data_IF_136923519525
#
_entry.id   IF_136923519525
#
_cell.length_a   1.000
_cell.length_b   1.000
_cell.length_c   1.000
_cell.angle_alpha   90.00
_cell.angle_beta   90.00
_cell.angle_gamma   90.00
#
_symmetry.space_group_name_H-M   'P 1'
#
loop_
_entity.id
_entity.type
_entity.pdbx_description
1 polymer ?
#
# COMPACT_ATOMS: atom_id res chain seq x y z
N UNK A 1 16.82 18.58 12.66
CA UNK A 1 15.31 18.03 12.50
C UNK A 1 15.49 16.04 12.93
N UNK A 2 14.83 16.39 14.23
CA UNK A 2 14.38 14.12 14.32
C UNK A 2 14.11 13.79 12.76
N UNK A 3 14.71 12.47 12.46
CA UNK A 3 13.71 12.37 11.30
C UNK A 3 12.88 11.26 12.82
N UNK A 4 11.44 11.38 12.19
CA UNK A 4 10.37 10.47 12.65
C UNK A 4 11.41 8.94 12.14
N UNK A 5 11.31 7.94 12.27
CA UNK A 5 11.16 7.22 12.23
C UNK A 5 10.05 6.36 11.53
N UNK A 6 9.95 6.28 10.12
CA UNK A 6 8.96 5.85 9.66
C UNK A 6 8.85 3.85 9.65
N UNK A 7 7.75 3.07 9.31
CA UNK A 7 8.00 1.93 9.62
C UNK A 7 7.63 1.74 8.11
N UNK A 8 8.51 0.83 7.20
CA UNK A 8 8.86 0.06 5.91
C UNK A 8 7.77 -1.27 6.32
N UNK A 9 6.50 -1.07 5.71
CA UNK A 9 5.99 -2.23 5.01
C UNK A 9 5.33 -2.19 3.34
N UNK A 10 4.85 -3.54 3.11
CA UNK A 10 4.89 -4.41 2.10
C UNK A 10 3.21 -4.20 1.64
N UNK A 11 3.03 -4.29 0.05
CA UNK A 11 1.97 -4.20 -0.61
C UNK A 11 2.23 -5.70 -1.61
N UNK A 12 1.48 -6.24 -1.76
CA UNK A 12 1.76 -7.18 -3.58
C UNK A 12 1.30 -6.04 -4.56
N UNK A 13 1.69 -6.11 -5.48
CA UNK A 13 2.19 -5.60 -6.33
C UNK A 13 0.90 -4.94 -7.10
N UNK A 14 0.04 -6.46 -7.40
CA UNK A 14 -0.80 -7.05 -8.00
C UNK A 14 -2.40 -6.11 -7.16
N UNK A 15 -2.17 -5.75 -5.95
CA UNK A 15 -3.67 -4.92 -5.85
C UNK A 15 -3.38 -3.45 -5.56
N UNK A 16 -2.75 -3.03 -6.34
CA UNK A 16 -2.35 -1.54 -5.92
C UNK A 16 -2.58 -0.66 -7.46
N UNK A 17 -3.66 -1.48 -8.00
CA UNK A 17 -4.48 -0.58 -9.27
C UNK A 17 -6.22 -0.94 -8.88
N UNK A 18 -6.41 -1.67 -7.96
CA UNK A 18 -7.82 -2.23 -7.54
C UNK A 18 -8.19 -1.79 -6.45
N UNK A 19 -7.75 -2.16 -5.25
CA UNK A 19 -7.90 -1.92 -3.91
C UNK A 19 -6.34 -1.91 -3.08
N UNK A 20 -6.13 -0.87 -2.28
CA UNK A 20 -4.71 -0.71 -1.40
C UNK A 20 -5.17 -1.01 0.07
N UNK A 21 -5.20 -2.75 0.22
CA UNK A 21 -5.83 -3.05 1.55
C UNK A 21 -4.34 -2.74 2.82
N UNK A 22 -4.42 -3.23 4.01
CA UNK A 22 -3.82 -2.36 4.90
C UNK A 22 -2.22 -2.99 4.81
N UNK A 23 -0.92 -2.23 4.49
CA UNK A 23 -0.01 -2.81 4.52
C UNK A 23 0.56 -3.87 5.45
N UNK A 24 1.25 -4.52 5.51
CA UNK A 24 2.66 -5.72 6.40
C UNK A 24 3.73 -5.56 6.32
N UNK A 25 3.82 -5.80 7.78
CA UNK A 25 5.32 -5.65 7.70
C UNK A 25 6.22 -6.51 7.41
N UNK A 26 5.80 -7.94 6.73
CA UNK A 26 6.58 -9.16 5.45
C UNK A 26 5.76 -9.53 4.90
N UNK A 27 6.38 -9.37 3.54
CA UNK A 27 5.67 -10.32 2.39
C UNK A 27 4.93 -11.53 2.85
N UNK A 28 5.45 -12.25 3.59
CA UNK A 28 5.29 -13.81 4.49
C UNK A 28 3.93 -13.55 5.19
N UNK A 29 3.69 -12.38 5.51
CA UNK A 29 2.54 -11.76 6.67
C UNK A 29 0.95 -11.93 5.61
N UNK A 30 1.00 -12.10 4.15
CA UNK A 30 0.32 -11.85 3.41
C UNK A 30 -0.07 -13.63 3.11
N UNK A 31 0.67 -14.65 3.26
CA UNK A 31 0.45 -15.99 3.32
C UNK A 31 -0.57 -16.38 4.45
N UNK A 32 -1.76 -17.44 3.44
CA UNK A 32 -2.56 -18.44 4.22
C UNK A 32 -2.29 -19.48 4.25
N UNK A 33 -2.87 -20.13 4.62
CA UNK A 33 -2.48 -21.98 4.52
C UNK A 33 -3.95 -22.50 5.07
N UNK A 34 -4.74 -22.56 3.46
CA UNK A 34 -5.84 -23.11 3.35
C UNK A 34 -6.10 -24.95 4.09
N UNK A 35 -7.88 -25.73 4.78
CA UNK A 35 -7.72 -26.52 5.15
C UNK A 35 -7.24 -27.87 4.20
N UNK A 36 -7.37 -27.32 2.79
CA UNK A 36 -6.88 -28.52 2.27
C UNK A 36 -5.46 -28.34 2.01
N UNK A 37 -4.66 -27.77 2.26
CA UNK A 37 -3.27 -27.17 2.28
C UNK A 37 -2.67 -26.52 1.34
N UNK A 38 -3.43 -26.26 0.52
CA UNK A 38 -3.15 -24.93 -0.41
C UNK A 38 -2.57 -23.67 0.17
N UNK A 39 -2.29 -23.03 -0.53
CA UNK A 39 -1.24 -21.32 -0.30
C UNK A 39 -2.10 -20.47 -0.79
N UNK A 40 -2.72 -19.54 -0.11
CA UNK A 40 -2.97 -17.96 -0.78
C UNK A 40 -2.30 -16.83 -0.47
N UNK A 41 -1.93 -15.83 -1.07
CA UNK A 41 -1.93 -14.49 -0.87
C UNK A 41 -3.11 -13.78 -0.63
N UNK A 42 -3.68 -13.27 0.74
CA UNK A 42 -4.86 -12.86 0.75
C UNK A 42 -4.51 -11.54 1.76
N UNK A 43 -5.35 -10.34 1.87
CA UNK A 43 -5.59 -8.91 2.59
C UNK A 43 -5.72 -9.54 3.86
N UNK A 44 -4.58 -8.45 4.57
CA UNK A 44 -5.06 -9.08 6.59
C UNK A 44 -5.89 -7.55 6.93
N UNK A 45 -6.73 -7.78 7.77
CA UNK A 45 -7.62 -6.53 8.71
C UNK A 45 -6.33 -5.55 9.04
N UNK A 46 -5.13 -5.86 9.78
CA UNK A 46 -4.04 -5.49 10.83
C UNK A 46 -3.10 -6.25 10.59
N UNK A 47 -2.24 -5.33 10.92
CA UNK A 47 -0.46 -6.22 10.98
C UNK A 47 -0.56 -6.67 12.06
N UNK A 48 -1.39 -6.69 12.94
CA UNK A 48 -1.06 -7.79 14.11
C UNK A 48 -2.40 -8.79 14.08
N UNK A 49 -3.47 -8.62 13.33
CA UNK A 49 -3.93 -9.96 13.33
C UNK A 49 -3.89 -10.56 11.59
N UNK A 50 -2.55 -11.63 11.70
CA UNK A 50 -2.08 -12.60 10.24
C UNK A 50 -3.14 -13.48 9.93
N UNK A 51 -4.07 -14.14 11.02
CA UNK A 51 -4.60 -14.91 11.44
C UNK A 51 -6.37 -15.13 11.11
N UNK A 52 -6.88 -14.14 9.96
CA UNK A 52 -8.18 -14.09 10.53
C UNK A 52 -9.41 -15.28 10.75
N UNK A 53 -9.56 -15.23 11.73
CA UNK A 53 -10.94 -16.06 11.82
C UNK A 53 -12.27 -15.89 11.03
N UNK A 54 -12.10 -16.39 9.75
CA UNK A 54 -13.07 -16.10 8.78
C UNK A 54 -13.33 -16.31 7.90
N UNK A 55 -14.12 -16.71 7.03
CA UNK A 55 -14.48 -17.47 5.30
C UNK A 55 -13.73 -16.96 4.23
N UNK A 56 -12.69 -16.83 3.89
CA UNK A 56 -11.87 -16.50 2.25
C UNK A 56 -12.81 -15.97 1.44
N UNK A 57 -13.68 -16.82 1.43
CA UNK A 57 -15.63 -16.19 0.53
C UNK A 57 -15.81 -14.81 0.58
N UNK A 58 -15.40 -14.43 1.13
CA UNK A 58 -15.58 -12.17 1.28
C UNK A 58 -14.80 -11.53 0.89
N UNK A 59 -13.26 -12.11 0.59
CA UNK A 59 -12.29 -11.73 0.02
C UNK A 59 -11.38 -12.22 -1.52
N UNK A 60 -12.24 -13.06 -2.05
CA UNK A 60 -12.11 -13.78 -2.78
C UNK A 60 -11.60 -12.97 -4.32
N UNK A 61 -12.26 -11.85 -4.66
CA UNK A 61 -11.76 -10.96 -5.79
C UNK A 61 -9.97 -10.12 -5.09
N UNK A 62 -9.61 -10.44 -4.06
CA UNK A 62 -8.21 -10.34 -3.87
C UNK A 62 -7.29 -11.20 -3.44
N UNK A 63 -7.65 -12.38 -3.40
CA UNK A 63 -7.21 -13.64 -3.40
C UNK A 63 -6.45 -14.21 -4.55
N UNK A 64 -5.17 -14.57 -3.97
CA UNK A 64 -4.65 -15.59 -5.25
C UNK A 64 -4.01 -16.79 -4.67
N UNK A 65 -4.20 -17.85 -5.50
CA UNK A 65 -3.44 -19.35 -5.29
C UNK A 65 -1.67 -18.90 -5.40
N UNK A 66 -0.63 -19.53 -4.32
CA UNK A 66 0.41 -19.53 -4.49
C UNK A 66 1.09 -21.15 -4.73
N UNK A 67 2.23 -21.49 -5.16
CA UNK A 67 2.83 -23.05 -5.50
C UNK A 67 3.74 -22.33 -4.93
N UNK A 68 4.55 -23.26 -4.36
CA UNK A 68 6.76 -23.44 -4.13
C UNK A 68 6.84 -22.76 -5.35
N UNK A 69 7.91 -22.20 -5.69
CA UNK A 69 8.38 -21.67 -6.94
C UNK A 69 8.17 -20.72 -7.31
N UNK A 70 6.82 -20.09 -7.15
CA UNK A 70 6.21 -18.75 -7.44
C UNK A 70 6.77 -17.52 -7.21
N UNK A 71 6.52 -16.96 -7.93
CA UNK A 71 7.32 -15.45 -7.98
C UNK A 71 5.94 -14.48 -7.51
N UNK A 72 6.24 -14.14 -6.58
CA UNK A 72 4.57 -12.41 -6.45
C UNK A 72 5.84 -11.23 -6.10
N UNK A 73 5.29 -9.77 -6.76
CA UNK A 73 6.04 -8.76 -6.87
C UNK A 73 5.37 -8.03 -5.52
N UNK A 74 6.00 -7.66 -4.80
CA UNK A 74 5.18 -6.79 -3.51
C UNK A 74 6.15 -5.57 -3.73
N UNK A 75 5.47 -4.00 -3.14
CA UNK A 75 5.52 -2.87 -3.31
C UNK A 75 6.21 -2.20 -1.83
N UNK A 76 7.12 -2.00 -1.43
CA UNK A 76 7.87 -1.55 0.06
C UNK A 76 6.78 -0.16 -0.25
N UNK A 77 6.38 -0.06 0.99
CA UNK A 77 5.20 1.31 1.94
C UNK A 77 5.74 1.94 2.71
N UNK A 78 6.12 3.43 3.09
CA UNK A 78 5.91 4.05 4.19
C UNK A 78 4.73 4.82 4.25
N UNK A 79 3.90 5.04 5.06
CA UNK A 79 2.79 6.04 6.07
C UNK A 79 3.63 6.91 6.47
N UNK A 80 3.69 8.26 5.97
CA UNK A 80 4.07 9.45 6.83
C UNK A 80 2.99 10.31 7.66
N UNK A 81 1.89 9.85 7.45
CA UNK A 81 0.46 10.85 8.21
C UNK A 81 -0.36 11.31 7.00
N UNK A 82 -0.90 12.31 7.87
CA UNK A 82 -1.82 13.25 7.70
C UNK A 82 -1.50 14.51 7.69
N UNK A 83 -1.49 15.52 6.56
CA UNK A 83 -0.83 16.93 6.35
C UNK A 83 -2.17 17.79 6.40
N UNK A 84 -1.85 18.68 5.99
CA UNK A 84 -2.87 19.92 5.78
C UNK A 84 -2.27 21.00 4.81
N UNK A 85 -3.24 20.51 3.46
CA UNK A 85 -2.76 21.38 2.23
C UNK A 85 -3.58 22.55 2.28
N UNK A 86 -2.53 23.99 1.90
CA UNK A 86 -3.84 25.01 1.93
C UNK A 86 -3.38 25.56 0.14
N UNK A 87 -4.84 25.55 -0.23
CA UNK A 87 -4.49 26.43 -1.54
C UNK A 87 -5.04 27.87 -1.81
N UNK A 88 -4.60 28.55 -2.04
CA UNK A 88 -4.73 30.08 -1.91
C UNK A 88 -5.67 30.36 -3.73
N UNK A 89 -6.43 31.73 -3.38
CA UNK A 89 -6.82 32.29 -4.72
C UNK A 89 -6.01 32.41 -6.07
N UNK A 90 -4.77 32.64 -5.81
CA UNK A 90 -4.21 33.12 -6.61
C UNK A 90 -3.54 31.30 -7.62
N UNK A 91 -4.27 30.21 -6.99
CA UNK A 91 -3.54 28.71 -7.27
C UNK A 91 -2.06 28.80 -6.13
N UNK A 92 -1.67 29.33 -5.69
CA UNK A 92 -0.30 29.18 -4.78
C UNK A 92 -0.79 27.64 -3.68
N UNK A 93 0.43 26.95 -3.50
CA UNK A 93 -0.52 26.12 -2.34
C UNK A 93 0.70 26.30 -1.15
N UNK A 94 0.93 25.52 -0.01
CA UNK A 94 1.98 25.05 0.55
C UNK A 94 0.91 24.01 1.68
N UNK A 95 2.26 22.84 2.71
CA UNK A 95 1.60 22.13 3.37
C UNK A 95 2.16 22.52 4.57
N UNK A 96 1.66 22.24 5.76
CA UNK A 96 1.77 22.22 7.43
C UNK A 96 2.64 21.13 7.80
N UNK A 97 3.88 21.38 7.56
CA UNK A 97 5.04 20.62 8.21
C UNK A 97 6.06 19.89 7.62
N UNK A 98 6.82 19.18 7.67
CA UNK A 98 7.54 18.70 6.96
C UNK A 98 6.95 17.16 6.65
N UNK A 99 7.73 16.32 5.53
CA UNK A 99 7.29 14.98 4.73
C UNK A 99 8.69 14.70 4.12
N UNK A 100 9.19 13.26 4.17
CA UNK A 100 10.52 12.84 3.77
C UNK A 100 10.63 12.87 2.25
N UNK A 101 11.34 13.35 1.54
CA UNK A 101 11.76 14.13 0.13
C UNK A 101 11.05 13.25 -0.74
N UNK A 102 10.87 11.97 -0.71
CA UNK A 102 11.25 10.81 -1.29
C UNK A 102 9.48 10.24 -1.59
N UNK A 103 8.59 10.81 -1.01
CA UNK A 103 7.49 10.42 -0.79
C UNK A 103 6.73 10.62 -2.26
N UNK A 104 5.88 10.30 -2.78
CA UNK A 104 5.30 10.14 -4.10
C UNK A 104 3.86 9.69 -4.52
N UNK A 105 3.36 9.35 -3.37
CA UNK A 105 1.66 9.45 -3.14
C UNK A 105 0.78 10.35 -2.10
N UNK A 106 0.40 10.48 -2.89
CA UNK A 106 -0.59 11.83 -2.23
C UNK A 106 -2.16 11.37 -2.33
N UNK A 107 -2.94 11.54 -1.06
CA UNK A 107 -3.91 10.98 -0.76
C UNK A 107 -4.50 12.27 -0.48
N UNK A 108 -5.88 12.50 -1.32
CA UNK A 108 -6.89 13.66 -0.86
C UNK A 108 -8.60 12.86 -0.21
N UNK A 109 -9.07 12.52 0.79
CA UNK A 109 -10.36 12.34 0.67
C UNK A 109 -11.31 12.72 -0.17
N UNK A 110 -12.15 11.76 -0.55
CA UNK A 110 -12.69 12.02 -1.78
C UNK A 110 -12.62 11.80 -3.42
N UNK A 111 -11.15 11.48 -2.94
CA UNK A 111 -10.75 10.60 -4.40
C UNK A 111 -10.64 9.45 -4.39
N UNK A 112 -10.95 8.85 -5.50
CA UNK A 112 -11.14 7.33 -6.12
C UNK A 112 -9.75 6.99 -6.32
N UNK A 113 -8.72 7.53 -6.14
CA UNK A 113 -7.35 7.83 -7.06
C UNK A 113 -6.03 8.89 -6.57
N UNK A 114 -5.18 7.98 -6.58
CA UNK A 114 -3.88 8.51 -5.81
C UNK A 114 -3.01 9.78 -6.50
N UNK A 115 -2.55 11.33 -5.93
CA UNK A 115 -1.99 11.61 -6.47
C UNK A 115 -0.71 11.47 -6.40
N UNK A 116 0.68 11.78 -7.59
CA UNK A 116 2.00 11.27 -7.66
C UNK A 116 2.73 12.54 -7.08
N UNK A 117 1.67 13.64 -7.29
CA UNK A 117 2.16 15.17 -6.23
C UNK A 117 1.19 15.65 -6.14
N UNK A 118 1.35 16.71 -4.94
CA UNK A 118 0.10 17.88 -4.39
C UNK A 118 -0.15 18.36 -5.51
N UNK A 119 0.18 18.75 -6.73
CA UNK A 119 -0.22 19.70 -7.75
C UNK A 119 -1.32 19.10 -8.65
N UNK A 120 -0.81 17.53 -8.63
CA UNK A 120 -2.02 16.69 -9.27
C UNK A 120 -2.50 16.14 -8.49
N UNK A 121 -2.94 16.10 -6.94
CA UNK A 121 -4.11 16.39 -6.15
C UNK A 121 -4.86 17.16 -6.47
N UNK A 122 -3.99 18.46 -6.34
CA UNK A 122 -5.10 19.89 -7.09
C UNK A 122 -5.90 20.05 -8.23
N UNK A 123 -5.23 19.38 -9.01
CA UNK A 123 -5.59 19.25 -10.84
C UNK A 123 -7.12 18.30 -10.78
N UNK A 124 -7.03 17.06 -10.36
CA UNK A 124 -8.04 16.15 -10.02
C UNK A 124 -8.93 16.27 -9.42
N UNK A 125 -8.77 17.07 -7.96
CA UNK A 125 -9.35 17.42 -6.98
C UNK A 125 -10.07 16.59 -6.10
N UNK A 126 -11.68 16.41 -6.44
CA UNK A 126 -12.47 15.51 -5.81
C UNK A 126 -12.60 14.12 -6.76
N UNK A 127 -12.55 14.35 -8.24
CA UNK A 127 -12.51 13.36 -9.02
C UNK A 127 -14.21 13.47 -10.04
N UNK A 128 -14.81 14.31 -9.60
CA UNK A 128 -16.67 14.59 -9.86
C UNK A 128 -16.25 15.71 -10.15
N UNK A 129 -16.30 17.01 -9.04
CA UNK A 129 -16.26 18.68 -9.30
C UNK A 129 -15.49 19.36 -10.00
N UNK A 130 -14.30 18.33 -10.46
CA UNK A 130 -12.99 18.73 -11.20
C UNK A 130 -12.26 19.90 -9.94
N UNK A 131 -11.08 19.92 -10.28
CA UNK A 131 -9.87 20.88 -9.32
C UNK A 131 -10.28 21.30 -8.15
N UNK A 132 -9.53 20.97 -7.16
CA UNK A 132 -9.86 21.82 -5.90
C UNK A 132 -10.17 23.23 -5.98
N UNK A 133 -10.73 23.73 -5.34
CA UNK A 133 -11.03 24.99 -4.98
C UNK A 133 -9.76 25.91 -3.92
N UNK A 134 -10.09 26.98 -3.89
CA UNK A 134 -9.11 27.79 -2.76
C UNK A 134 -9.27 27.33 -1.21
N UNK A 135 -8.81 26.47 -0.22
CA UNK A 135 -9.37 26.31 0.98
C UNK A 135 -7.99 25.54 1.36
N UNK A 136 -8.27 24.77 2.83
CA UNK A 136 -7.63 23.77 3.31
C UNK A 136 -8.38 22.14 2.85
N UNK A 137 -7.17 21.57 3.13
CA UNK A 137 -7.60 20.03 2.69
C UNK A 137 -6.72 18.86 3.52
N UNK A 138 -7.15 17.90 3.98
CA UNK A 138 -6.22 16.71 4.51
C UNK A 138 -5.97 15.85 3.47
N UNK A 139 -4.39 16.08 3.21
CA UNK A 139 -3.71 14.95 2.79
C UNK A 139 -3.10 13.95 3.34
N UNK A 140 -3.40 12.48 3.12
CA UNK A 140 -2.21 11.67 3.68
C UNK A 140 -1.34 11.46 2.54
N UNK A 141 0.16 10.73 3.16
CA UNK A 141 1.13 11.21 2.62
C UNK A 141 2.08 9.69 2.67
N UNK A 142 2.40 8.87 1.49
CA UNK A 142 3.03 7.84 1.55
C UNK A 142 3.90 7.76 0.73
N UNK A 143 5.10 7.23 0.82
CA UNK A 143 5.87 6.57 -0.39
C UNK A 143 5.82 5.12 -0.32
N UNK A 144 5.63 5.20 -2.22
CA UNK A 144 5.86 3.13 -3.14
C UNK A 144 7.12 3.86 -3.49
N UNK A 145 7.59 2.47 -3.19
CA UNK A 145 8.81 2.30 -3.95
C UNK A 145 8.70 1.13 -5.45
N UNK A 146 9.87 0.76 -5.98
CA UNK A 146 9.42 -0.52 -7.33
C UNK A 146 9.09 -1.69 -6.62
N UNK A 147 8.47 -2.33 -7.80
CA UNK A 147 8.16 -3.91 -7.44
C UNK A 147 9.88 -4.51 -7.05
N UNK A 148 9.63 -5.01 -6.00
CA UNK A 148 10.61 -6.40 -6.01
C UNK A 148 9.97 -7.81 -5.46
N UNK A 149 10.17 -8.52 -6.42
CA UNK A 149 10.27 -9.88 -6.16
C UNK A 149 10.39 -10.84 -4.96
N UNK A 150 9.72 -11.71 -4.75
CA UNK A 150 9.71 -12.70 -3.72
C UNK A 150 9.13 -14.14 -4.08
N UNK A 151 10.12 -14.89 -3.70
CA UNK A 151 9.46 -16.54 -4.43
C UNK A 151 9.28 -16.89 -3.22
N UNK A 152 8.32 -17.93 -3.77
CA UNK A 152 7.07 -18.52 -2.50
C UNK A 152 7.84 -19.87 -2.21
N UNK A 153 8.60 -20.23 -0.61
CA UNK A 153 8.86 -21.56 -0.64
C UNK A 153 8.26 -22.45 0.60
N UNK A 154 7.92 -23.43 1.01
CA UNK A 154 7.94 -24.49 2.06
C UNK A 154 9.27 -24.90 2.57
N UNK A 155 9.69 -24.54 3.75
CA UNK A 155 10.38 -25.41 4.26
C UNK A 155 10.54 -26.39 4.60
N UNK A 156 11.30 -27.20 4.91
CA UNK A 156 11.41 -28.99 5.52
C UNK A 156 10.38 -29.01 6.79
N UNK A 157 10.23 -28.25 7.87
CA UNK A 157 9.41 -28.06 8.60
C UNK A 157 7.97 -27.86 8.41
N UNK A 158 7.48 -27.95 7.00
CA UNK A 158 6.27 -26.95 6.69
C UNK A 158 6.08 -25.28 6.88
N UNK A 159 6.56 -24.46 7.06
CA UNK A 159 7.10 -23.54 7.34
C UNK A 159 6.85 -22.68 5.97
N UNK A 160 5.85 -22.36 5.71
CA UNK A 160 5.46 -21.05 4.51
C UNK A 160 6.04 -19.85 4.59
N UNK A 161 7.06 -19.36 3.20
CA UNK A 161 7.64 -18.18 3.56
C UNK A 161 7.77 -17.70 2.13
N UNK A 162 7.92 -15.94 2.09
CA UNK A 162 8.65 -15.64 0.66
C UNK A 162 10.36 -15.42 1.16
N UNK A 163 10.77 -15.77 -0.05
CA UNK A 163 12.37 -15.28 -0.01
C UNK A 163 12.52 -14.34 -1.41
N UNK A 164 13.11 -13.11 -0.85
CA UNK A 164 13.37 -11.69 -1.99
C UNK A 164 14.92 -12.34 -2.50
N UNK A 165 14.06 -12.19 -4.10
CA UNK A 165 14.95 -12.78 -5.22
C UNK A 165 15.36 -11.56 -6.48
N UNK A 166 15.67 -10.13 -6.09
CA UNK A 166 15.85 -9.06 -6.07
C UNK A 166 14.64 -8.31 -7.62
N UNK A 167 15.01 -7.64 -8.53
CA UNK A 167 14.27 -7.20 -9.50
C UNK A 167 14.09 -8.13 -10.62
N UNK A 168 12.95 -8.47 -10.99
CA UNK A 168 12.55 -9.62 -11.80
C UNK A 168 12.32 -8.83 -13.06
N UNK A 169 13.36 -8.13 -13.86
CA UNK A 169 12.67 -7.60 -15.03
C UNK A 169 12.39 -8.61 -16.37
#
# INVERSE_FOLDING_TARGET
MSEKPYEQTWLPADWMDELVPTPLRHPTDFIHQCDDGSYIVIPKESKDDLRPDGGVEDQEHLLFNIATGDIVRFQPTEQYGTYTLHLAEDRSFWIDGDYPSKANCFYHNDLDSLGSSLAEVIEIGDGINGPLEPGSYSVDVYWWGNDEAFRFTVKPDGTAHFVNVGEVH
#
